data_IF_959571500180
#
_entry.id   IF_959571500180
#
_cell.length_a   1.000
_cell.length_b   1.000
_cell.length_c   1.000
_cell.angle_alpha   90.00
_cell.angle_beta   90.00
_cell.angle_gamma   90.00
#
_symmetry.space_group_name_H-M   'P 1'
#
loop_
_entity.id
_entity.type
_entity.pdbx_description
1 polymer ?
#
# COMPACT_ATOMS: atom_id res chain seq x y z
N UNK A 1 7.53 6.02 9.56
CA UNK A 1 8.82 6.88 9.54
C UNK A 1 9.99 6.56 9.93
N UNK A 2 10.88 6.07 9.04
CA UNK A 2 11.99 5.28 9.65
C UNK A 2 13.05 6.37 10.09
N UNK A 3 14.14 6.40 11.23
CA UNK A 3 15.22 7.46 11.37
C UNK A 3 16.31 6.66 11.25
N UNK A 4 17.28 6.62 10.78
CA UNK A 4 18.96 6.64 11.05
C UNK A 4 19.98 6.97 12.37
N UNK A 5 20.13 6.14 13.46
CA UNK A 5 20.56 6.27 14.47
C UNK A 5 22.00 5.90 14.17
N UNK A 6 23.18 6.83 14.17
CA UNK A 6 24.73 5.81 13.92
C UNK A 6 25.13 5.48 14.91
N UNK A 7 25.87 4.55 15.13
CA UNK A 7 26.43 4.20 16.48
C UNK A 7 27.98 4.23 16.27
N UNK A 8 28.73 4.03 17.33
CA UNK A 8 30.25 3.92 17.83
C UNK A 8 30.86 2.75 16.28
N UNK A 9 32.24 2.84 15.75
CA UNK A 9 32.63 1.64 15.38
C UNK A 9 32.22 1.72 13.55
N UNK A 10 31.23 3.34 12.95
CA UNK A 10 31.05 3.14 11.47
C UNK A 10 29.90 2.62 11.57
N UNK A 11 28.86 2.13 12.53
CA UNK A 11 27.96 1.35 12.27
C UNK A 11 26.60 2.44 12.23
N UNK A 12 25.50 1.45 12.37
CA UNK A 12 24.16 2.35 12.46
C UNK A 12 22.99 1.83 12.33
N UNK A 13 22.08 1.92 13.21
CA UNK A 13 20.24 1.56 13.15
C UNK A 13 19.65 2.18 12.52
N UNK A 14 18.78 1.58 11.64
CA UNK A 14 17.19 2.43 10.99
C UNK A 14 16.55 1.72 12.06
N UNK A 15 15.67 2.59 12.73
CA UNK A 15 14.54 2.47 13.59
C UNK A 15 13.23 3.28 13.01
N UNK A 16 11.85 2.36 13.27
CA UNK A 16 10.68 2.88 12.97
C UNK A 16 10.61 3.90 14.14
N UNK A 17 10.16 5.09 14.21
CA UNK A 17 10.17 6.32 15.37
C UNK A 17 8.33 7.00 15.14
N UNK A 18 8.22 6.70 14.29
CA UNK A 18 6.53 6.78 13.80
C UNK A 18 5.69 6.12 12.87
N UNK A 19 4.13 6.07 13.38
CA UNK A 19 3.23 5.30 12.72
C UNK A 19 2.53 6.23 11.76
N UNK A 20 1.89 5.76 10.52
CA UNK A 20 0.89 6.44 10.18
C UNK A 20 -0.30 5.73 10.50
N UNK A 21 -0.93 6.60 10.51
CA UNK A 21 -2.54 6.23 10.53
C UNK A 21 -3.41 7.29 9.87
N UNK A 22 -4.89 6.24 9.52
CA UNK A 22 -5.87 6.58 8.94
C UNK A 22 -6.15 7.94 9.56
N UNK A 23 -7.25 8.77 9.31
CA UNK A 23 -8.11 9.54 9.89
C UNK A 23 -9.02 8.80 10.56
N UNK A 24 -9.45 7.50 10.50
CA UNK A 24 -9.96 6.81 11.76
C UNK A 24 -9.40 6.36 13.06
N UNK A 25 -7.79 6.47 12.79
CA UNK A 25 -7.06 6.11 13.72
C UNK A 25 -6.23 4.87 13.31
N UNK A 26 -6.63 3.74 12.14
CA UNK A 26 -6.10 2.54 11.87
C UNK A 26 -4.57 3.09 11.61
N UNK A 27 -4.02 2.01 11.78
CA UNK A 27 -2.46 1.65 11.36
C UNK A 27 -2.50 1.21 10.07
N UNK A 28 -1.61 2.08 9.01
CA UNK A 28 -0.98 0.96 8.05
C UNK A 28 -0.49 -0.05 7.75
N UNK A 29 0.42 0.88 8.88
CA UNK A 29 2.01 -0.55 9.01
C UNK A 29 1.26 -1.77 8.96
N UNK A 30 1.38 -2.83 8.37
CA UNK A 30 1.01 -4.62 8.42
C UNK A 30 -0.29 -4.48 8.09
N UNK A 31 -1.06 -3.85 8.52
CA UNK A 31 -2.80 -4.06 7.96
C UNK A 31 -3.13 -3.56 6.19
N UNK A 32 -2.21 -2.27 5.95
CA UNK A 32 -2.61 -1.94 5.07
C UNK A 32 -3.64 -1.05 4.75
N UNK A 33 -4.31 -0.96 3.31
CA UNK A 33 -6.01 -0.25 3.35
C UNK A 33 -6.58 -0.93 2.49
N UNK A 34 -7.66 -1.45 2.63
CA UNK A 34 -8.62 -2.56 1.98
C UNK A 34 -9.02 -1.31 0.91
N UNK A 35 -9.52 -2.06 -0.19
CA UNK A 35 -10.38 -1.00 -1.44
C UNK A 35 -12.09 -0.80 -1.00
N UNK A 36 -12.72 -0.45 -1.60
CA UNK A 36 -13.80 -0.25 -1.01
C UNK A 36 -14.51 -1.38 -2.20
N UNK A 37 -13.92 -1.33 -3.20
CA UNK A 37 -14.56 -2.46 -4.37
C UNK A 37 -13.07 -3.46 -4.32
N UNK A 38 -12.99 -4.44 -4.37
CA UNK A 38 -12.09 -5.57 -4.19
C UNK A 38 -12.23 -6.02 -5.79
N UNK A 39 -11.29 -5.70 -6.43
CA UNK A 39 -11.05 -6.53 -8.10
C UNK A 39 -10.07 -7.55 -8.26
N UNK A 40 -9.92 -8.57 -8.33
CA UNK A 40 -8.71 -9.45 -8.55
C UNK A 40 -8.00 -9.38 -9.84
N UNK A 41 -6.87 -9.21 -10.44
CA UNK A 41 -6.40 -9.72 -11.22
C UNK A 41 -5.92 -10.97 -11.49
N UNK A 42 -6.67 -11.62 -12.62
CA UNK A 42 -6.18 -12.78 -12.70
C UNK A 42 -5.15 -13.11 -13.71
N UNK A 43 -4.36 -14.47 -13.71
CA UNK A 43 -3.54 -15.26 -14.83
C UNK A 43 -4.08 -14.95 -16.08
N UNK A 44 -4.97 -14.73 -16.29
CA UNK A 44 -5.49 -14.76 -17.58
C UNK A 44 -5.67 -13.50 -18.04
N UNK A 45 -5.87 -12.23 -16.97
CA UNK A 45 -5.49 -11.07 -17.50
C UNK A 45 -4.24 -10.55 -17.27
N UNK A 46 -3.64 -10.89 -16.93
CA UNK A 46 -2.28 -10.50 -16.55
C UNK A 46 -1.56 -10.96 -18.07
N UNK A 47 -1.92 -12.27 -18.48
CA UNK A 47 -1.09 -12.92 -19.70
C UNK A 47 -1.93 -12.20 -21.02
N UNK A 48 -2.90 -11.35 -21.01
CA UNK A 48 -3.96 -11.19 -22.05
C UNK A 48 -3.92 -9.69 -21.93
N UNK A 49 -2.99 -8.75 -21.35
CA UNK A 49 -2.85 -7.75 -21.13
C UNK A 49 -3.97 -6.73 -20.49
N UNK A 50 -5.26 -7.50 -19.55
CA UNK A 50 -6.48 -6.94 -19.70
C UNK A 50 -6.06 -6.27 -17.70
N UNK A 51 -6.13 -5.00 -17.67
CA UNK A 51 -7.20 -4.60 -16.82
C UNK A 51 -8.42 -4.35 -16.03
N UNK A 52 -8.79 -5.38 -15.08
CA UNK A 52 -10.03 -5.12 -14.90
C UNK A 52 -10.32 -4.33 -13.49
N UNK A 53 -9.23 -3.81 -13.18
CA UNK A 53 -9.04 -2.71 -12.16
C UNK A 53 -9.24 -1.66 -12.55
N UNK A 54 -8.64 -0.96 -13.59
CA UNK A 54 -8.91 0.28 -14.06
C UNK A 54 -10.13 0.16 -15.16
N UNK A 55 -10.93 -0.75 -15.52
CA UNK A 55 -12.26 -0.76 -16.36
C UNK A 55 -13.45 -1.03 -15.12
N UNK A 56 -12.69 -1.30 -13.70
CA UNK A 56 -13.78 -0.97 -13.12
C UNK A 56 -14.00 0.25 -12.29
N UNK A 57 -12.95 0.58 -12.44
CA UNK A 57 -12.80 2.35 -11.94
C UNK A 57 -13.33 3.35 -12.78
N UNK A 58 -13.31 3.28 -13.86
CA UNK A 58 -14.01 3.73 -15.00
C UNK A 58 -15.44 3.32 -14.94
N UNK A 59 -15.74 2.38 -14.84
CA UNK A 59 -17.30 2.13 -14.28
C UNK A 59 -17.94 3.62 -13.72
N UNK A 60 -17.10 2.98 -12.39
CA UNK A 60 -18.06 3.76 -11.16
C UNK A 60 -17.74 5.22 -11.16
N UNK A 61 -16.83 5.39 -11.69
CA UNK A 61 -16.56 7.34 -12.24
C UNK A 61 -17.65 7.95 -13.04
N UNK A 62 -18.26 7.03 -13.86
CA UNK A 62 -19.32 7.51 -14.91
C UNK A 62 -20.80 7.08 -14.53
N UNK A 63 -20.47 6.93 -13.34
CA UNK A 63 -22.24 6.86 -12.35
C UNK A 63 -22.42 8.22 -11.09
#
# INVERSE_FOLDING_TARGET
VQEVVSLPGNSAVKITVAKWLTPSGNQINKEGISPDVEVDLTEDDWNNDRDPQLDKAIEILKN
#
